data_IF_473955209864
#
_entry.id   IF_473955209864
#
_cell.length_a   1.000
_cell.length_b   1.000
_cell.length_c   1.000
_cell.angle_alpha   90.00
_cell.angle_beta   90.00
_cell.angle_gamma   90.00
#
_symmetry.space_group_name_H-M   'P 1'
#
loop_
_entity.id
_entity.type
_entity.pdbx_description
1 polymer ?
2 polymer ?
3 polymer ?
4 water ?
#
loop_
_entity_poly.entity_id
_entity_poly.type
_entity_poly.pdbx_seq_one_letter_code
_entity_poly.pdbx_strand_id
1 'polydeoxyribonucleotide' '(DT)(DC)(DC)(DT)(DC)(DA)(DT)(DG)(DT)(DA)(DT)(DA)(DT)(DA)(DC)(DA)(DT)(DG)(DA)(DG)(DG)(DA)(DA)(DG)(DG)' ?
2 'polydeoxyribonucleotide' '(DC)(DT)(DT)(DC)(DC)(DT)(DC)(DA)(DT)(DG)(DT)(DA)(DT)(DA)(DT)(DA)(DC)(DA)(DT)(DG)(DA)(DG)(DG)(DA)' ?
#
# COMPACT_ATOMS: atom_id res chain seq x y z
N UNK C 1 2.58 6.93 29.96
CA UNK C 1 1.22 7.25 29.40
C UNK C 1 1.22 7.29 27.89
N UNK C 2 0.05 7.45 27.27
CA UNK C 2 -0.06 7.47 25.80
C UNK C 2 0.66 8.63 25.09
N UNK C 3 0.80 9.76 25.80
CA UNK C 3 1.45 10.96 25.31
C UNK C 3 2.88 10.58 24.93
N UNK C 4 3.55 9.81 25.80
CA UNK C 4 4.92 9.38 25.56
C UNK C 4 4.93 8.38 24.41
N UNK C 5 3.87 7.58 24.32
CA UNK C 5 3.75 6.60 23.24
C UNK C 5 3.70 7.31 21.88
N UNK C 6 2.78 8.26 21.76
CA UNK C 6 2.58 9.05 20.54
C UNK C 6 3.84 9.80 20.11
N UNK C 7 4.53 10.42 21.06
CA UNK C 7 5.74 11.15 20.72
C UNK C 7 6.90 10.26 20.26
N UNK C 8 7.02 9.07 20.85
CA UNK C 8 8.08 8.12 20.49
C UNK C 8 7.95 7.57 19.07
N UNK C 9 6.74 7.15 18.71
CA UNK C 9 6.52 6.63 17.38
C UNK C 9 6.99 7.70 16.41
N UNK C 10 6.59 8.94 16.68
CA UNK C 10 6.99 10.05 15.83
C UNK C 10 8.51 10.20 15.71
N UNK C 11 9.20 10.28 16.84
CA UNK C 11 10.66 10.43 16.86
C UNK C 11 11.40 9.18 16.40
N UNK C 12 10.69 8.06 16.33
CA UNK C 12 11.29 6.81 15.86
C UNK C 12 11.44 6.89 14.35
N UNK C 13 10.40 7.41 13.69
CA UNK C 13 10.42 7.58 12.25
C UNK C 13 11.53 8.57 11.79
N UNK C 14 11.69 9.68 12.49
CA UNK C 14 12.70 10.69 12.13
C UNK C 14 14.12 10.22 12.31
N UNK C 15 14.38 9.52 13.40
CA UNK C 15 15.70 9.00 13.71
C UNK C 15 16.08 7.78 12.89
N UNK C 16 15.06 7.10 12.35
CA UNK C 16 15.19 5.91 11.50
C UNK C 16 15.83 6.41 10.21
N UNK C 17 15.11 7.35 9.59
CA UNK C 17 15.51 7.98 8.35
C UNK C 17 16.84 8.68 8.42
N UNK C 18 17.05 9.50 9.44
CA UNK C 18 18.31 10.19 9.51
C UNK C 18 19.53 9.28 9.74
N UNK C 19 19.28 8.05 10.18
CA UNK C 19 20.35 7.06 10.42
C UNK C 19 20.64 6.26 9.16
N UNK C 20 19.56 5.91 8.46
CA UNK C 20 19.72 5.21 7.21
C UNK C 20 18.91 3.95 7.05
N UNK C 21 17.97 3.71 7.94
CA UNK C 21 17.19 2.47 7.84
C UNK C 21 15.86 2.70 7.22
N UNK C 22 15.32 1.66 6.60
CA UNK C 22 14.02 1.75 5.98
C UNK C 22 13.23 0.87 6.90
N UNK C 23 11.91 0.84 6.77
CA UNK C 23 11.11 0.02 7.65
C UNK C 23 11.54 -1.44 7.47
N UNK C 24 11.98 -1.78 6.28
CA UNK C 24 12.41 -3.15 5.99
C UNK C 24 13.70 -3.44 6.76
N UNK C 25 14.62 -2.50 6.77
CA UNK C 25 15.89 -2.70 7.46
C UNK C 25 15.73 -2.77 8.96
N UNK C 26 14.80 -2.01 9.55
CA UNK C 26 14.60 -2.05 11.01
C UNK C 26 14.26 -3.50 11.40
N UNK C 27 13.31 -4.10 10.68
CA UNK C 27 12.91 -5.48 10.94
C UNK C 27 14.03 -6.49 10.83
N UNK C 28 15.00 -6.25 9.97
CA UNK C 28 16.15 -7.13 9.81
C UNK C 28 17.19 -6.93 10.90
N UNK C 29 17.57 -5.69 11.17
CA UNK C 29 18.58 -5.38 12.21
C UNK C 29 18.06 -5.89 13.57
N UNK C 30 16.75 -5.79 13.72
CA UNK C 30 16.03 -6.23 14.89
C UNK C 30 16.00 -7.79 14.99
N UNK C 31 16.71 -8.45 14.09
CA UNK C 31 16.77 -9.90 14.10
C UNK C 31 18.18 -10.26 14.60
N UNK C 32 19.16 -9.45 14.19
CA UNK C 32 20.56 -9.66 14.58
C UNK C 32 20.77 -9.66 16.09
N UNK C 33 19.93 -8.89 16.77
CA UNK C 33 20.03 -8.72 18.22
C UNK C 33 18.85 -9.30 19.01
N UNK C 34 17.72 -9.52 18.33
CA UNK C 34 16.51 -9.99 18.99
C UNK C 34 16.08 -11.39 18.57
N UNK C 35 16.71 -11.92 17.51
CA UNK C 35 16.34 -13.25 17.05
C UNK C 35 15.40 -13.37 15.84
N UNK C 36 14.13 -13.02 16.03
CA UNK C 36 13.13 -13.10 14.96
C UNK C 36 13.11 -11.80 14.14
N UNK C 37 12.66 -11.88 12.88
CA UNK C 37 12.59 -10.70 12.00
C UNK C 37 11.11 -10.23 11.83
N UNK C 38 10.87 -8.95 12.10
CA UNK C 38 9.51 -8.40 11.94
C UNK C 38 9.33 -7.91 10.48
N UNK C 39 8.15 -8.07 9.92
CA UNK C 39 7.95 -7.61 8.56
C UNK C 39 7.93 -6.12 8.55
N UNK C 40 7.89 -5.59 7.33
CA UNK C 40 7.84 -4.16 7.02
C UNK C 40 6.50 -3.66 7.52
N UNK C 41 5.45 -4.45 7.31
CA UNK C 41 4.08 -4.11 7.73
C UNK C 41 3.97 -3.78 9.22
N UNK C 42 4.65 -4.58 10.02
CA UNK C 42 4.61 -4.38 11.46
C UNK C 42 5.26 -3.07 11.81
N UNK C 43 6.42 -2.79 11.21
CA UNK C 43 7.15 -1.56 11.48
C UNK C 43 6.35 -0.34 11.10
N UNK C 44 5.59 -0.47 10.02
CA UNK C 44 4.74 0.58 9.54
C UNK C 44 3.55 0.79 10.52
N UNK C 45 2.88 -0.30 10.91
CA UNK C 45 1.77 -0.26 11.87
C UNK C 45 2.22 0.44 13.15
N UNK C 46 3.41 0.09 13.64
CA UNK C 46 3.86 0.72 14.83
C UNK C 46 3.92 2.22 14.71
N UNK C 47 4.77 2.72 13.80
CA UNK C 47 4.93 4.15 13.57
C UNK C 47 3.60 4.89 13.37
N UNK C 48 2.67 4.26 12.69
CA UNK C 48 1.38 4.85 12.50
C UNK C 48 0.40 4.53 13.65
N UNK C 49 0.88 3.79 14.66
CA UNK C 49 0.05 3.37 15.81
C UNK C 49 -1.27 2.68 15.38
N UNK C 50 -1.16 1.83 14.34
CA UNK C 50 -2.30 1.07 13.82
C UNK C 50 -2.28 -0.31 14.48
N UNK C 51 -2.08 -0.26 15.80
CA UNK C 51 -2.00 -1.43 16.66
C UNK C 51 -2.83 -1.21 17.91
N UNK C 52 -3.07 -2.29 18.65
CA UNK C 52 -3.79 -2.23 19.93
C UNK C 52 -2.78 -1.60 20.87
N UNK C 53 -3.26 -0.87 21.89
CA UNK C 53 -2.41 -0.18 22.86
C UNK C 53 -1.38 -1.05 23.54
N UNK C 54 -1.76 -2.30 23.82
CA UNK C 54 -0.87 -3.28 24.44
C UNK C 54 0.23 -3.62 23.44
N UNK C 55 -0.15 -3.94 22.21
CA UNK C 55 0.82 -4.32 21.20
C UNK C 55 1.85 -3.23 21.01
N UNK C 56 1.36 -1.99 20.89
CA UNK C 56 2.20 -0.79 20.71
C UNK C 56 3.20 -0.58 21.85
N UNK C 57 2.84 -0.99 23.06
CA UNK C 57 3.76 -0.87 24.19
C UNK C 57 4.81 -1.94 24.15
N UNK C 58 4.40 -3.14 23.74
CA UNK C 58 5.36 -4.23 23.61
C UNK C 58 6.46 -3.84 22.61
N UNK C 59 6.05 -3.45 21.38
CA UNK C 59 6.99 -3.05 20.31
C UNK C 59 7.88 -1.91 20.71
N UNK C 60 7.34 -0.96 21.45
CA UNK C 60 8.11 0.19 21.89
C UNK C 60 9.31 -0.22 22.74
N UNK C 61 9.11 -1.18 23.65
CA UNK C 61 10.18 -1.67 24.52
C UNK C 61 11.33 -2.23 23.69
N UNK C 62 11.00 -2.95 22.62
CA UNK C 62 11.97 -3.55 21.68
C UNK C 62 12.71 -2.46 20.87
N UNK C 63 11.93 -1.62 20.22
CA UNK C 63 12.42 -0.55 19.35
C UNK C 63 13.15 0.56 20.05
N UNK C 64 12.75 0.84 21.28
CA UNK C 64 13.38 1.88 22.12
C UNK C 64 14.88 1.57 22.38
N UNK C 65 15.15 0.37 22.87
CA UNK C 65 16.52 -0.07 23.16
C UNK C 65 17.43 -0.13 21.91
N UNK C 66 16.88 -0.69 20.82
CA UNK C 66 17.60 -0.82 19.57
C UNK C 66 18.05 0.52 18.97
N UNK C 67 17.13 1.48 18.86
CA UNK C 67 17.42 2.78 18.28
C UNK C 67 18.65 3.48 18.92
N UNK C 68 18.80 3.37 20.23
CA UNK C 68 19.95 4.01 20.85
C UNK C 68 21.26 3.26 20.71
N UNK C 69 21.20 1.98 20.37
CA UNK C 69 22.43 1.23 20.16
C UNK C 69 22.75 1.33 18.68
N UNK C 70 21.87 1.99 17.94
CA UNK C 70 22.04 2.18 16.52
C UNK C 70 22.89 3.42 16.22
N UNK C 71 23.71 3.85 17.16
CA UNK C 71 24.57 5.00 16.90
C UNK C 71 25.98 4.52 16.57
N UNK C 72 26.19 4.25 15.29
CA UNK C 72 27.49 3.81 14.79
C UNK C 72 27.85 4.65 13.58
N UNK C 89 17.92 6.56 -2.01
CA UNK C 89 16.52 7.01 -1.80
C UNK C 89 16.37 8.06 -0.69
N UNK C 90 15.79 7.66 0.45
CA UNK C 90 15.51 8.52 1.64
C UNK C 90 14.21 9.30 1.46
N UNK C 91 13.14 8.52 1.43
CA UNK C 91 11.76 8.95 1.24
C UNK C 91 11.34 10.15 2.10
N UNK C 92 10.47 10.96 1.52
CA UNK C 92 9.97 12.15 2.19
C UNK C 92 8.51 11.97 2.43
N UNK C 93 8.09 12.22 3.66
CA UNK C 93 6.67 12.16 3.97
C UNK C 93 6.08 13.56 3.78
N UNK C 94 5.07 13.63 2.94
CA UNK C 94 4.41 14.90 2.68
C UNK C 94 3.14 14.98 3.55
N UNK C 95 3.04 15.98 4.42
CA UNK C 95 1.84 16.10 5.30
C UNK C 95 0.51 16.31 4.61
N UNK C 96 -0.55 16.08 5.35
CA UNK C 96 -1.89 16.24 4.81
C UNK C 96 -2.16 17.69 4.40
N UNK C 97 -1.50 18.63 5.07
CA UNK C 97 -1.66 20.06 4.80
C UNK C 97 -0.81 20.41 3.57
N UNK C 98 0.40 19.87 3.52
CA UNK C 98 1.30 20.08 2.38
C UNK C 98 0.61 19.59 1.12
N UNK C 99 0.03 18.39 1.19
CA UNK C 99 -0.69 17.82 0.06
C UNK C 99 -1.90 18.64 -0.32
N UNK C 100 -2.51 19.30 0.66
CA UNK C 100 -3.70 20.11 0.40
C UNK C 100 -3.31 21.33 -0.44
N UNK C 101 -2.29 22.06 0.02
CA UNK C 101 -1.80 23.19 -0.73
C UNK C 101 -1.36 22.71 -2.12
N UNK C 102 -0.50 21.66 -2.16
CA UNK C 102 0.01 21.16 -3.45
C UNK C 102 -1.07 20.99 -4.51
N UNK C 103 -2.14 20.27 -4.22
CA UNK C 103 -3.16 20.11 -5.25
C UNK C 103 -4.07 21.30 -5.47
N UNK C 104 -3.98 22.32 -4.65
CA UNK C 104 -4.79 23.50 -4.91
C UNK C 104 -4.03 24.18 -6.02
N UNK C 105 -2.73 24.35 -5.80
CA UNK C 105 -1.86 24.92 -6.78
C UNK C 105 -1.91 24.15 -8.12
N UNK C 106 -1.90 22.83 -8.06
CA UNK C 106 -1.98 22.03 -9.26
C UNK C 106 -3.16 22.49 -10.11
N UNK C 107 -4.33 22.60 -9.48
CA UNK C 107 -5.53 23.03 -10.19
C UNK C 107 -5.51 24.47 -10.70
N UNK C 108 -4.62 25.30 -10.18
CA UNK C 108 -4.55 26.65 -10.64
C UNK C 108 -3.64 26.73 -11.84
N UNK C 109 -2.51 26.02 -11.74
CA UNK C 109 -1.47 25.90 -12.75
C UNK C 109 -0.80 24.54 -12.60
N UNK C 110 -1.10 23.65 -13.54
CA UNK C 110 -0.58 22.28 -13.57
C UNK C 110 0.92 22.10 -13.72
N UNK C 111 1.56 23.03 -14.43
CA UNK C 111 3.00 22.94 -14.61
C UNK C 111 3.64 24.25 -14.20
N UNK C 112 4.08 24.37 -12.93
CA UNK C 112 4.73 25.52 -12.30
C UNK C 112 6.11 25.87 -12.85
N UNK C 113 6.47 27.14 -12.81
CA UNK C 113 7.79 27.53 -13.27
C UNK C 113 8.76 27.10 -12.19
N UNK C 114 10.04 27.14 -12.52
CA UNK C 114 11.11 26.77 -11.61
C UNK C 114 11.20 27.72 -10.39
N UNK C 115 10.58 28.90 -10.52
CA UNK C 115 10.61 29.90 -9.46
C UNK C 115 9.50 29.52 -8.50
N UNK C 116 8.33 29.25 -9.07
CA UNK C 116 7.15 28.84 -8.34
C UNK C 116 7.46 27.60 -7.49
N UNK C 117 8.05 26.57 -8.13
CA UNK C 117 8.37 25.31 -7.44
C UNK C 117 9.29 25.58 -6.28
N UNK C 118 10.22 26.50 -6.51
CA UNK C 118 11.21 26.89 -5.50
C UNK C 118 10.56 27.65 -4.35
N UNK C 119 9.46 28.33 -4.65
CA UNK C 119 8.73 29.11 -3.66
C UNK C 119 7.87 28.19 -2.79
N UNK C 120 7.08 27.30 -3.41
CA UNK C 120 6.26 26.32 -2.69
C UNK C 120 7.14 25.41 -1.76
N UNK C 121 8.40 25.24 -2.13
CA UNK C 121 9.33 24.44 -1.38
C UNK C 121 9.73 25.21 -0.14
N UNK C 122 10.07 26.48 -0.31
CA UNK C 122 10.46 27.32 0.81
C UNK C 122 9.25 27.50 1.73
N UNK C 123 8.06 27.61 1.15
CA UNK C 123 6.82 27.79 1.90
C UNK C 123 6.41 26.58 2.75
N UNK C 124 6.72 25.38 2.26
CA UNK C 124 6.37 24.13 2.96
C UNK C 124 7.58 23.44 3.63
N UNK C 125 8.76 24.02 3.43
CA UNK C 125 9.99 23.50 3.99
C UNK C 125 10.33 22.09 3.49
N UNK C 126 10.22 21.91 2.17
CA UNK C 126 10.53 20.64 1.49
C UNK C 126 11.67 20.94 0.52
N UNK C 127 12.35 19.94 -0.02
CA UNK C 127 13.41 20.27 -0.96
C UNK C 127 12.76 20.51 -2.31
N UNK C 128 13.29 21.46 -3.07
CA UNK C 128 12.76 21.80 -4.39
C UNK C 128 12.52 20.54 -5.25
N UNK C 129 13.36 19.53 -5.05
CA UNK C 129 13.25 18.28 -5.81
C UNK C 129 11.99 17.47 -5.51
N UNK C 130 11.54 17.57 -4.27
CA UNK C 130 10.36 16.88 -3.81
C UNK C 130 9.11 17.47 -4.45
N UNK C 131 9.09 18.80 -4.57
CA UNK C 131 7.95 19.50 -5.17
C UNK C 131 7.97 19.20 -6.66
N UNK C 132 9.15 19.25 -7.26
CA UNK C 132 9.32 18.94 -8.69
C UNK C 132 8.74 17.58 -9.07
N UNK C 133 9.19 16.52 -8.39
CA UNK C 133 8.69 15.16 -8.64
C UNK C 133 7.22 14.95 -8.28
N UNK C 134 6.74 15.69 -7.29
CA UNK C 134 5.37 15.56 -6.91
C UNK C 134 4.49 16.05 -8.04
N UNK C 135 4.91 17.12 -8.70
CA UNK C 135 4.13 17.63 -9.82
C UNK C 135 4.15 16.68 -10.99
N UNK C 136 5.34 16.20 -11.34
CA UNK C 136 5.48 15.26 -12.47
C UNK C 136 4.58 14.04 -12.32
N UNK C 137 4.65 13.38 -11.16
CA UNK C 137 3.82 12.20 -10.92
C UNK C 137 2.33 12.43 -11.04
N UNK C 138 1.91 13.59 -10.56
CA UNK C 138 0.52 14.01 -10.58
C UNK C 138 0.05 14.18 -12.04
N UNK C 139 0.91 14.79 -12.87
CA UNK C 139 0.62 14.93 -14.32
C UNK C 139 0.57 13.55 -14.98
N UNK C 140 1.57 12.71 -14.66
CA UNK C 140 1.68 11.34 -15.19
C UNK C 140 0.51 10.44 -14.88
N UNK C 141 0.02 10.50 -13.65
CA UNK C 141 -1.32 9.78 -13.51
C UNK C 141 -2.49 10.12 -14.40
N UNK C 142 -2.63 11.37 -14.82
CA UNK C 142 -3.75 11.71 -15.69
C UNK C 142 -3.63 11.22 -17.12
N UNK C 143 -2.48 10.62 -17.43
CA UNK C 143 -2.21 10.06 -18.75
C UNK C 143 -2.54 8.56 -18.81
N UNK C 144 -3.21 8.06 -17.77
CA UNK C 144 -3.56 6.64 -17.63
C UNK C 144 -4.90 6.22 -18.16
N UNK C 145 -4.97 4.96 -18.60
CA UNK C 145 -6.21 4.38 -19.12
C UNK C 145 -7.23 4.27 -18.01
N UNK C 146 -6.76 3.95 -16.81
CA UNK C 146 -7.64 3.83 -15.66
C UNK C 146 -6.98 4.46 -14.47
N UNK D 1 -6.16 -1.29 -29.07
CA UNK D 1 -7.53 -0.83 -28.69
C UNK D 1 -7.92 -1.13 -27.25
N UNK D 2 -8.63 -0.19 -26.61
CA UNK D 2 -9.07 -0.28 -25.20
C UNK D 2 -9.88 -1.48 -24.79
N UNK D 3 -10.84 -1.83 -25.62
CA UNK D 3 -11.70 -2.96 -25.33
C UNK D 3 -10.99 -4.31 -25.23
N UNK D 4 -9.98 -4.54 -26.06
CA UNK D 4 -9.23 -5.79 -26.01
C UNK D 4 -8.21 -5.72 -24.90
N UNK D 5 -7.86 -4.51 -24.48
CA UNK D 5 -6.92 -4.33 -23.39
C UNK D 5 -7.67 -4.62 -22.07
N UNK D 6 -8.82 -3.96 -21.91
CA UNK D 6 -9.66 -4.18 -20.74
C UNK D 6 -10.01 -5.65 -20.61
N UNK D 7 -10.57 -6.25 -21.66
CA UNK D 7 -10.96 -7.67 -21.68
C UNK D 7 -9.76 -8.58 -21.28
N UNK D 8 -8.58 -8.29 -21.82
CA UNK D 8 -7.38 -9.06 -21.51
C UNK D 8 -6.93 -8.94 -20.06
N UNK D 9 -6.76 -7.72 -19.58
CA UNK D 9 -6.35 -7.48 -18.20
C UNK D 9 -7.31 -8.23 -17.26
N UNK D 10 -8.58 -8.30 -17.64
CA UNK D 10 -9.54 -9.04 -16.83
C UNK D 10 -9.19 -10.54 -16.79
N UNK D 11 -9.12 -11.15 -17.97
CA UNK D 11 -8.82 -12.57 -18.06
C UNK D 11 -7.42 -12.98 -17.63
N UNK D 12 -6.44 -12.11 -17.79
CA UNK D 12 -5.09 -12.42 -17.35
C UNK D 12 -5.12 -12.67 -15.86
N UNK D 13 -5.82 -11.81 -15.11
CA UNK D 13 -5.93 -11.98 -13.66
C UNK D 13 -6.62 -13.29 -13.31
N UNK D 14 -7.72 -13.59 -14.02
CA UNK D 14 -8.49 -14.81 -13.83
C UNK D 14 -7.60 -16.04 -13.95
N UNK D 15 -6.85 -16.08 -15.06
CA UNK D 15 -5.92 -17.17 -15.34
C UNK D 15 -4.78 -17.25 -14.34
N UNK D 16 -4.14 -16.12 -14.07
CA UNK D 16 -3.01 -16.01 -13.16
C UNK D 16 -3.27 -16.63 -11.79
N UNK D 17 -4.43 -16.30 -11.22
CA UNK D 17 -4.87 -16.80 -9.93
C UNK D 17 -5.19 -18.31 -10.01
N UNK D 18 -6.08 -18.73 -10.91
CA UNK D 18 -6.40 -20.14 -11.04
C UNK D 18 -5.11 -20.98 -11.14
N UNK D 19 -4.09 -20.45 -11.82
CA UNK D 19 -2.80 -21.13 -12.01
C UNK D 19 -1.82 -21.09 -10.83
N UNK D 20 -2.23 -20.56 -9.68
CA UNK D 20 -1.35 -20.51 -8.52
C UNK D 20 -0.29 -19.41 -8.42
N UNK D 21 -0.39 -18.41 -9.29
CA UNK D 21 0.63 -17.38 -9.30
C UNK D 21 0.34 -16.09 -8.54
N UNK D 22 1.40 -15.57 -7.94
CA UNK D 22 1.39 -14.35 -7.14
C UNK D 22 1.94 -13.25 -8.06
N UNK D 23 1.49 -12.00 -7.90
CA UNK D 23 1.97 -10.90 -8.74
C UNK D 23 3.48 -10.89 -8.75
N UNK D 24 4.07 -11.30 -7.64
CA UNK D 24 5.53 -11.32 -7.56
C UNK D 24 6.11 -12.49 -8.35
N UNK D 25 5.47 -13.65 -8.25
CA UNK D 25 5.89 -14.88 -8.94
C UNK D 25 5.90 -14.60 -10.42
N UNK D 26 4.80 -14.01 -10.90
CA UNK D 26 4.67 -13.68 -12.32
C UNK D 26 5.73 -12.69 -12.77
N UNK D 27 5.89 -11.59 -12.06
CA UNK D 27 6.90 -10.61 -12.43
C UNK D 27 8.30 -11.19 -12.47
N UNK D 28 8.56 -12.15 -11.59
CA UNK D 28 9.85 -12.82 -11.51
C UNK D 28 10.02 -13.93 -12.58
N UNK D 29 8.92 -14.50 -13.07
CA UNK D 29 8.91 -15.56 -14.10
C UNK D 29 9.03 -15.04 -15.56
N UNK D 30 8.71 -13.76 -15.75
CA UNK D 30 8.79 -13.12 -17.08
C UNK D 30 10.20 -13.12 -17.68
N UNK D 31 11.23 -13.42 -16.88
CA UNK D 31 12.61 -13.49 -17.38
C UNK D 31 12.77 -14.61 -18.43
N UNK D 32 11.77 -15.48 -18.53
CA UNK D 32 11.75 -16.59 -19.48
C UNK D 32 11.33 -16.16 -20.89
N UNK D 33 10.83 -14.93 -21.00
CA UNK D 33 10.41 -14.44 -22.29
C UNK D 33 11.01 -13.06 -22.52
N UNK D 34 11.11 -12.30 -21.45
CA UNK D 34 11.58 -10.93 -21.56
C UNK D 34 13.08 -10.73 -21.41
N UNK D 35 13.77 -11.65 -20.74
CA UNK D 35 15.20 -11.46 -20.59
C UNK D 35 15.46 -10.73 -19.32
N UNK D 36 14.40 -10.24 -18.67
CA UNK D 36 14.48 -9.56 -17.38
C UNK D 36 13.16 -9.70 -16.62
N UNK D 37 13.18 -9.40 -15.33
CA UNK D 37 11.99 -9.52 -14.48
C UNK D 37 11.31 -8.16 -14.28
N UNK D 38 9.99 -8.18 -14.08
CA UNK D 38 9.18 -6.99 -13.81
C UNK D 38 8.84 -7.05 -12.32
N UNK D 39 8.59 -5.90 -11.69
CA UNK D 39 8.29 -5.90 -10.26
C UNK D 39 6.84 -6.20 -9.93
N UNK D 40 6.56 -6.42 -8.64
CA UNK D 40 5.20 -6.71 -8.14
C UNK D 40 4.28 -5.55 -8.53
N UNK D 41 4.80 -4.35 -8.34
CA UNK D 41 4.13 -3.09 -8.61
C UNK D 41 3.69 -3.05 -10.04
N UNK D 42 4.63 -3.28 -10.94
CA UNK D 42 4.34 -3.28 -12.37
C UNK D 42 3.15 -4.20 -12.67
N UNK D 43 3.22 -5.45 -12.23
CA UNK D 43 2.12 -6.37 -12.53
C UNK D 43 0.82 -5.88 -11.97
N UNK D 44 0.86 -5.23 -10.80
CA UNK D 44 -0.36 -4.67 -10.19
C UNK D 44 -0.84 -3.56 -11.15
N UNK D 45 0.03 -2.62 -11.49
CA UNK D 45 -0.35 -1.53 -12.42
C UNK D 45 -1.02 -2.09 -13.70
N UNK D 46 -0.40 -3.08 -14.34
CA UNK D 46 -1.03 -3.66 -15.53
C UNK D 46 -2.43 -4.22 -15.28
N UNK D 47 -2.58 -5.03 -14.24
CA UNK D 47 -3.87 -5.64 -13.90
C UNK D 47 -4.92 -4.63 -13.57
N UNK D 48 -4.51 -3.58 -12.89
CA UNK D 48 -5.42 -2.51 -12.53
C UNK D 48 -5.53 -1.43 -13.62
N UNK D 49 -4.70 -1.59 -14.64
CA UNK D 49 -4.65 -0.69 -15.80
C UNK D 49 -4.28 0.76 -15.42
N UNK D 50 -3.35 0.87 -14.48
CA UNK D 50 -2.89 2.15 -13.98
C UNK D 50 -1.60 2.44 -14.72
N UNK D 51 -1.68 2.48 -16.03
CA UNK D 51 -0.51 2.80 -16.88
C UNK D 51 -0.99 3.53 -18.13
N UNK D 52 -0.05 3.97 -18.96
CA UNK D 52 -0.44 4.62 -20.20
C UNK D 52 -0.93 3.52 -21.16
N UNK D 53 -1.65 3.90 -22.19
CA UNK D 53 -2.18 2.96 -23.17
C UNK D 53 -0.99 2.27 -23.83
N UNK D 54 0.02 3.08 -24.19
CA UNK D 54 1.23 2.59 -24.82
C UNK D 54 1.89 1.53 -23.96
N UNK D 55 2.09 1.87 -22.68
CA UNK D 55 2.76 0.96 -21.75
C UNK D 55 2.00 -0.34 -21.55
N UNK D 56 0.72 -0.22 -21.24
CA UNK D 56 -0.13 -1.37 -21.01
C UNK D 56 -0.15 -2.31 -22.22
N UNK D 57 -0.18 -1.77 -23.43
CA UNK D 57 -0.18 -2.62 -24.63
C UNK D 57 1.13 -3.38 -24.83
N UNK D 58 2.24 -2.71 -24.56
CA UNK D 58 3.53 -3.35 -24.70
C UNK D 58 3.53 -4.58 -23.81
N UNK D 59 3.12 -4.38 -22.56
CA UNK D 59 3.04 -5.45 -21.56
C UNK D 59 2.07 -6.53 -21.95
N UNK D 60 0.91 -6.15 -22.46
CA UNK D 60 -0.08 -7.12 -22.88
C UNK D 60 0.57 -8.16 -23.82
N UNK D 61 1.67 -7.80 -24.46
CA UNK D 61 2.32 -8.75 -25.36
C UNK D 61 3.21 -9.67 -24.55
N UNK D 62 4.09 -9.07 -23.74
CA UNK D 62 5.01 -9.85 -22.94
C UNK D 62 4.21 -10.87 -22.17
N UNK D 63 3.25 -10.38 -21.39
CA UNK D 63 2.42 -11.19 -20.54
C UNK D 63 1.61 -12.27 -21.20
N UNK D 64 1.25 -12.06 -22.45
CA UNK D 64 0.47 -13.03 -23.18
C UNK D 64 1.40 -14.18 -23.61
N UNK D 65 2.64 -13.86 -23.96
CA UNK D 65 3.64 -14.85 -24.32
C UNK D 65 3.80 -15.78 -23.13
N UNK D 66 4.10 -15.20 -21.98
CA UNK D 66 4.27 -15.97 -20.74
C UNK D 66 3.06 -16.87 -20.48
N UNK D 67 1.86 -16.29 -20.52
CA UNK D 67 0.64 -17.04 -20.23
C UNK D 67 0.49 -18.34 -21.04
N UNK D 68 0.48 -18.32 -22.38
CA UNK D 68 0.27 -19.61 -23.08
C UNK D 68 1.43 -20.55 -22.89
N UNK D 69 2.57 -19.98 -22.52
CA UNK D 69 3.77 -20.74 -22.24
C UNK D 69 3.51 -21.49 -20.93
N UNK D 70 2.95 -20.75 -19.98
CA UNK D 70 2.59 -21.34 -18.70
C UNK D 70 1.17 -21.89 -18.93
N UNK D 89 -4.57 -18.68 1.81
CA UNK D 89 -5.72 -18.55 0.86
C UNK D 89 -5.41 -17.84 -0.44
N UNK D 90 -6.29 -18.03 -1.41
CA UNK D 90 -6.18 -17.34 -2.69
C UNK D 90 -7.08 -16.17 -2.37
N UNK D 91 -6.46 -14.99 -2.21
CA UNK D 91 -7.17 -13.76 -1.89
C UNK D 91 -8.47 -13.49 -2.66
N UNK D 92 -9.47 -13.13 -1.87
CA UNK D 92 -10.79 -12.81 -2.38
C UNK D 92 -10.88 -11.29 -2.36
N UNK D 93 -11.26 -10.69 -3.49
CA UNK D 93 -11.40 -9.23 -3.51
C UNK D 93 -12.87 -8.96 -3.26
N UNK D 94 -13.17 -8.16 -2.25
CA UNK D 94 -14.56 -7.86 -1.95
C UNK D 94 -14.87 -6.53 -2.59
N UNK D 95 -15.89 -6.49 -3.43
CA UNK D 95 -16.24 -5.27 -4.14
C UNK D 95 -16.53 -4.04 -3.33
N UNK D 96 -16.42 -2.88 -4.00
CA UNK D 96 -16.66 -1.58 -3.38
C UNK D 96 -18.14 -1.34 -3.28
N UNK D 97 -18.88 -2.43 -3.22
CA UNK D 97 -20.31 -2.38 -3.08
C UNK D 97 -20.61 -3.30 -1.86
N UNK D 98 -19.94 -4.44 -1.86
CA UNK D 98 -20.06 -5.42 -0.80
C UNK D 98 -19.40 -4.86 0.44
N UNK D 99 -18.19 -4.33 0.29
CA UNK D 99 -17.39 -3.79 1.40
C UNK D 99 -18.05 -2.66 2.21
N UNK D 100 -18.56 -1.65 1.51
CA UNK D 100 -19.19 -0.53 2.18
C UNK D 100 -20.66 -0.79 2.44
N UNK D 101 -21.04 -2.05 2.32
CA UNK D 101 -22.38 -2.51 2.60
C UNK D 101 -22.26 -3.57 3.71
N UNK D 102 -21.02 -3.95 4.03
CA UNK D 102 -20.75 -4.89 5.09
C UNK D 102 -20.58 -3.95 6.24
N UNK D 103 -19.90 -2.82 5.95
CA UNK D 103 -19.60 -1.74 6.87
C UNK D 103 -20.88 -1.07 7.33
N UNK D 104 -21.93 -1.17 6.52
CA UNK D 104 -23.23 -0.61 6.84
C UNK D 104 -24.01 -1.63 7.73
N UNK D 105 -23.61 -2.89 7.69
CA UNK D 105 -24.20 -3.97 8.47
C UNK D 105 -23.47 -4.02 9.84
N UNK D 106 -22.23 -3.56 9.85
CA UNK D 106 -21.40 -3.51 11.05
C UNK D 106 -21.94 -2.47 12.04
N UNK D 107 -22.21 -1.26 11.53
CA UNK D 107 -22.71 -0.19 12.38
C UNK D 107 -23.99 -0.59 13.08
N UNK D 108 -24.82 -1.38 12.38
CA UNK D 108 -26.08 -1.85 12.91
C UNK D 108 -25.74 -2.77 14.05
N UNK D 109 -24.95 -3.80 13.75
CA UNK D 109 -24.53 -4.75 14.77
C UNK D 109 -23.14 -5.21 14.41
N UNK D 110 -22.19 -5.07 15.33
CA UNK D 110 -20.82 -5.46 15.04
C UNK D 110 -20.45 -6.87 15.44
N UNK D 111 -21.44 -7.71 15.65
CA UNK D 111 -21.16 -9.08 16.05
C UNK D 111 -22.37 -9.87 15.64
N UNK D 112 -22.52 -10.13 14.33
CA UNK D 112 -23.69 -10.89 13.92
C UNK D 112 -23.47 -12.32 14.34
N UNK D 113 -24.56 -13.04 14.54
CA UNK D 113 -24.43 -14.41 14.95
C UNK D 113 -24.40 -15.34 13.76
N UNK D 114 -23.99 -16.58 13.99
CA UNK D 114 -23.82 -17.58 12.95
C UNK D 114 -24.79 -17.55 11.75
N UNK D 115 -26.08 -17.45 12.04
CA UNK D 115 -27.08 -17.47 10.99
C UNK D 115 -27.05 -16.21 10.08
N UNK D 116 -26.85 -15.03 10.69
CA UNK D 116 -26.83 -13.78 9.96
C UNK D 116 -25.64 -13.64 9.02
N UNK D 117 -24.46 -14.06 9.45
CA UNK D 117 -23.26 -14.04 8.58
C UNK D 117 -23.50 -14.95 7.34
N UNK D 118 -24.26 -16.03 7.54
CA UNK D 118 -24.62 -16.95 6.45
C UNK D 118 -25.62 -16.28 5.52
N UNK D 119 -26.57 -15.55 6.10
CA UNK D 119 -27.56 -14.82 5.31
C UNK D 119 -26.88 -13.72 4.47
N UNK D 120 -25.96 -13.00 5.09
CA UNK D 120 -25.20 -11.95 4.42
C UNK D 120 -24.36 -12.52 3.29
N UNK D 121 -23.69 -13.65 3.54
CA UNK D 121 -22.89 -14.30 2.49
C UNK D 121 -23.83 -14.62 1.34
N UNK D 122 -25.00 -15.17 1.67
CA UNK D 122 -25.99 -15.51 0.65
C UNK D 122 -26.41 -14.38 -0.22
N UNK D 123 -26.80 -13.26 0.39
CA UNK D 123 -27.24 -12.11 -0.37
C UNK D 123 -26.12 -11.42 -1.13
N UNK D 124 -24.90 -11.54 -0.62
CA UNK D 124 -23.74 -10.98 -1.27
C UNK D 124 -22.97 -12.02 -2.09
N UNK D 125 -23.54 -13.21 -2.25
CA UNK D 125 -22.92 -14.29 -3.01
C UNK D 125 -21.41 -14.47 -2.74
N UNK D 126 -21.00 -14.30 -1.47
CA UNK D 126 -19.60 -14.47 -1.06
C UNK D 126 -19.60 -15.74 -0.23
N UNK D 127 -18.45 -16.16 0.25
CA UNK D 127 -18.37 -17.39 1.09
C UNK D 127 -18.34 -17.09 2.61
N UNK D 128 -19.19 -17.77 3.37
CA UNK D 128 -19.30 -17.56 4.82
C UNK D 128 -18.01 -17.10 5.51
N UNK D 129 -16.88 -17.74 5.18
CA UNK D 129 -15.57 -17.42 5.75
C UNK D 129 -14.88 -16.08 5.45
N UNK D 130 -15.14 -15.48 4.29
CA UNK D 130 -14.52 -14.19 3.99
C UNK D 130 -15.30 -13.16 4.78
N UNK D 131 -16.62 -13.35 4.85
CA UNK D 131 -17.48 -12.43 5.62
C UNK D 131 -17.14 -12.52 7.13
N UNK D 132 -16.94 -13.75 7.63
CA UNK D 132 -16.61 -13.95 9.02
C UNK D 132 -15.36 -13.23 9.33
N UNK D 133 -14.29 -13.52 8.60
CA UNK D 133 -13.02 -12.86 8.87
C UNK D 133 -13.02 -11.34 8.66
N UNK D 134 -13.89 -10.83 7.80
CA UNK D 134 -13.96 -9.42 7.58
C UNK D 134 -14.43 -8.77 8.87
N UNK D 135 -15.50 -9.35 9.41
CA UNK D 135 -16.06 -8.89 10.65
C UNK D 135 -15.06 -8.93 11.80
N UNK D 136 -14.32 -10.02 11.94
CA UNK D 136 -13.31 -10.12 12.99
C UNK D 136 -12.28 -9.00 12.80
N UNK D 137 -11.88 -8.75 11.54
CA UNK D 137 -10.90 -7.71 11.21
C UNK D 137 -11.41 -6.30 11.48
N UNK D 138 -12.67 -6.06 11.13
CA UNK D 138 -13.29 -4.76 11.34
C UNK D 138 -13.27 -4.40 12.84
N UNK D 139 -13.41 -5.42 13.69
CA UNK D 139 -13.35 -5.27 15.15
C UNK D 139 -11.95 -4.90 15.61
N UNK D 140 -10.94 -5.58 15.10
CA UNK D 140 -9.59 -5.22 15.50
C UNK D 140 -9.36 -3.74 15.21
N UNK D 141 -9.87 -3.24 14.08
CA UNK D 141 -9.74 -1.83 13.70
C UNK D 141 -10.24 -0.90 14.82
N UNK D 142 -11.42 -1.17 15.35
CA UNK D 142 -11.99 -0.36 16.43
C UNK D 142 -11.09 -0.26 17.66
N UNK D 143 -10.38 -1.33 17.98
CA UNK D 143 -9.48 -1.35 19.14
C UNK D 143 -8.08 -0.71 19.00
N UNK D 144 -7.76 -0.18 17.82
CA UNK D 144 -6.48 0.44 17.57
C UNK D 144 -6.30 1.84 18.12
N UNK D 145 -5.05 2.13 18.49
CA UNK D 145 -4.72 3.42 19.04
C UNK D 145 -5.09 4.55 18.11
N UNK D 146 -4.30 4.73 17.03
CA UNK D 146 -4.56 5.79 16.07
C UNK D 146 -5.20 5.22 14.84
#
# INVERSE_FOLDING_TARGET
GMRALEQFANEFKVRRIKLGYTQTNVGEALAAVHGSEFSQTTICRFENLQLSFKNACKLKAILSKWLEEAEQVGALYNEKVGANERKRKRRTTISIAAKDALERHFGEHSKPSSQEIMRMAEELNLEKEVVRVWFCNRRQREKRVK
GMRALEQFANEFKVRRIKLGYTQTNVGEALAAVHGSEFSQTTICRFENLQLSFKNACKLKAILSKWLEEAEQVGALYNEKVGANERKRKRRTTISIAAKDALERHFGEHSKPSSQEIMRMAEELNLEKEVVRVWFCNRRQREKRVK
#
